data_IF_609447274934
#
_entry.id   IF_609447274934
#
_cell.length_a   1.000
_cell.length_b   1.000
_cell.length_c   1.000
_cell.angle_alpha   90.00
_cell.angle_beta   90.00
_cell.angle_gamma   90.00
#
_symmetry.space_group_name_H-M   'P 1'
#
loop_
_entity.id
_entity.type
_entity.pdbx_description
1 polymer ?
#
# COMPACT_ATOMS: atom_id res chain seq x y z
N UNK A 1 3.97 -58.14 -36.93
CA UNK A 1 4.04 -57.17 -36.19
C UNK A 1 2.57 -57.00 -35.70
N UNK A 2 2.06 -57.68 -34.60
CA UNK A 2 2.74 -57.01 -33.25
C UNK A 2 2.25 -57.94 -32.13
N UNK A 3 3.32 -57.47 -31.00
CA UNK A 3 3.03 -58.50 -29.94
C UNK A 3 1.80 -57.96 -28.75
N UNK A 4 1.59 -58.88 -28.19
CA UNK A 4 0.60 -59.02 -26.70
C UNK A 4 1.87 -58.41 -25.91
N UNK A 5 1.21 -57.58 -24.85
CA UNK A 5 1.44 -57.73 -23.52
C UNK A 5 0.37 -57.23 -22.50
N UNK A 6 0.46 -57.74 -21.44
CA UNK A 6 -1.05 -58.33 -20.37
C UNK A 6 -1.02 -56.74 -19.45
N UNK A 7 -2.59 -56.66 -18.83
CA UNK A 7 -3.24 -56.15 -18.27
C UNK A 7 -2.74 -56.33 -16.56
N UNK A 8 -1.44 -55.26 -16.05
CA UNK A 8 -1.78 -54.80 -14.56
C UNK A 8 -2.75 -54.71 -14.19
N UNK A 9 -3.05 -54.80 -13.04
CA UNK A 9 -4.47 -54.91 -12.11
C UNK A 9 -4.10 -53.24 -11.28
N UNK A 10 -5.07 -52.71 -11.24
CA UNK A 10 -4.82 -51.51 -10.22
C UNK A 10 -6.29 -52.13 -8.82
N UNK A 11 -5.62 -51.99 -7.46
CA UNK A 11 -6.51 -52.49 -6.41
C UNK A 11 -8.07 -51.52 -6.60
N UNK A 12 -8.85 -52.19 -6.50
CA UNK A 12 -10.20 -51.16 -6.18
C UNK A 12 -10.17 -50.55 -4.98
N UNK A 13 -11.18 -49.52 -5.19
CA UNK A 13 -11.77 -48.80 -4.06
C UNK A 13 -12.78 -47.81 -4.10
N UNK A 14 -13.80 -48.02 -4.76
CA UNK A 14 -14.47 -47.78 -5.37
C UNK A 14 -16.00 -47.10 -3.70
N UNK A 15 -15.05 -46.22 -3.20
CA UNK A 15 -16.11 -45.64 -1.79
C UNK A 15 -17.59 -44.72 -2.31
N UNK A 16 -18.31 -46.04 -2.43
CA UNK A 16 -20.07 -45.30 -2.58
C UNK A 16 -20.31 -45.01 -1.99
N UNK A 17 -20.06 -43.08 -1.93
CA UNK A 17 -20.62 -41.97 -0.98
C UNK A 17 -21.97 -41.97 -1.67
N UNK A 18 -22.99 -42.52 -0.93
CA UNK A 18 -24.70 -42.28 -0.66
C UNK A 18 -24.82 -40.56 -0.88
N UNK A 19 -24.61 -39.90 -2.17
CA UNK A 19 -24.96 -38.66 -2.05
C UNK A 19 -26.87 -38.17 -1.79
N UNK A 20 -26.78 -37.67 -0.25
CA UNK A 20 -27.92 -37.24 -0.29
C UNK A 20 -28.29 -35.62 -1.03
N UNK A 21 -29.49 -36.07 -1.61
CA UNK A 21 -29.74 -35.09 -3.25
C UNK A 21 -29.79 -33.36 -2.62
N UNK A 22 -30.11 -33.51 -1.57
CA UNK A 22 -30.09 -31.93 -1.12
C UNK A 22 -28.94 -30.76 -1.28
N UNK A 23 -27.90 -31.59 -1.41
CA UNK A 23 -26.47 -30.88 -1.68
C UNK A 23 -26.02 -30.44 -2.68
N UNK A 24 -26.85 -31.39 -3.93
CA UNK A 24 -26.12 -30.97 -5.13
C UNK A 24 -26.42 -29.54 -5.54
N UNK A 25 -27.39 -29.06 -5.07
CA UNK A 25 -28.17 -27.42 -5.51
C UNK A 25 -27.39 -27.01 -5.06
N UNK A 26 -26.30 -26.64 -4.34
CA UNK A 26 -25.54 -25.47 -4.05
C UNK A 26 -23.79 -25.51 -4.32
N UNK A 27 -23.88 -26.94 -4.83
CA UNK A 27 -22.31 -27.15 -5.50
C UNK A 27 -22.36 -26.60 -6.98
N UNK A 28 -23.60 -26.55 -7.64
CA UNK A 28 -23.63 -25.64 -9.01
C UNK A 28 -23.15 -23.99 -9.62
N UNK A 29 -22.79 -23.23 -7.86
CA UNK A 29 -23.13 -22.08 -8.47
C UNK A 29 -21.51 -21.67 -7.92
N UNK A 30 -20.70 -22.88 -7.17
CA UNK A 30 -19.63 -22.43 -6.77
C UNK A 30 -18.67 -23.39 -7.53
N UNK A 31 -18.83 -24.40 -7.83
CA UNK A 31 -17.95 -25.69 -8.34
C UNK A 31 -16.56 -25.78 -9.02
N UNK A 32 -16.79 -24.61 -9.58
CA UNK A 32 -15.09 -24.16 -10.39
C UNK A 32 -13.83 -23.74 -9.52
N UNK A 33 -14.54 -23.29 -8.50
CA UNK A 33 -13.52 -22.03 -7.63
C UNK A 33 -13.15 -23.48 -6.64
N UNK A 34 -13.97 -24.19 -5.95
CA UNK A 34 -13.64 -25.39 -5.10
C UNK A 34 -12.41 -26.76 -5.58
N UNK A 35 -13.08 -26.37 -7.27
CA UNK A 35 -12.39 -28.11 -7.86
C UNK A 35 -10.73 -27.25 -8.20
N UNK A 36 -10.62 -26.37 -8.25
CA UNK A 36 -9.14 -25.57 -8.93
C UNK A 36 -8.15 -25.31 -7.31
N UNK A 37 -9.34 -24.90 -6.25
CA UNK A 37 -8.32 -25.48 -4.65
C UNK A 37 -8.18 -26.72 -4.27
N UNK A 38 -8.96 -27.45 -4.50
CA UNK A 38 -8.88 -29.14 -4.85
C UNK A 38 -7.56 -29.77 -5.64
N UNK A 39 -7.73 -29.38 -6.73
CA UNK A 39 -6.46 -29.68 -7.31
C UNK A 39 -5.01 -28.72 -7.09
N UNK A 40 -5.30 -27.34 -6.52
CA UNK A 40 -4.21 -27.31 -5.73
C UNK A 40 -3.95 -27.71 -4.19
N UNK A 41 -4.64 -28.07 -3.59
CA UNK A 41 -4.93 -28.79 -2.43
C UNK A 41 -4.16 -30.14 -2.51
N UNK A 42 -3.92 -30.77 -3.53
CA UNK A 42 -3.19 -32.42 -3.64
C UNK A 42 -2.14 -32.15 -4.88
N UNK A 43 -1.95 -31.18 -5.15
CA UNK A 43 -0.14 -30.65 -5.64
C UNK A 43 0.84 -30.85 -4.68
N UNK A 44 1.59 -31.36 -4.62
CA UNK A 44 2.77 -31.27 -3.97
C UNK A 44 3.63 -30.60 -4.61
N UNK A 45 4.66 -30.02 -3.90
CA UNK A 45 6.31 -29.04 -4.12
C UNK A 45 6.48 -29.93 -5.66
N UNK A 46 6.44 -30.96 -5.55
CA UNK A 46 7.71 -31.99 -6.35
C UNK A 46 6.66 -32.17 -7.72
N UNK A 47 5.23 -31.67 -8.07
CA UNK A 47 4.63 -32.11 -8.73
C UNK A 47 4.58 -30.19 -9.72
N UNK A 48 4.82 -29.11 -9.33
CA UNK A 48 5.53 -28.05 -9.49
C UNK A 48 7.18 -28.13 -10.22
N UNK A 49 7.77 -29.28 -9.96
CA UNK A 49 9.18 -29.15 -10.10
C UNK A 49 9.45 -29.11 -11.75
N UNK A 50 10.29 -29.02 -12.29
CA UNK A 50 10.54 -29.57 -13.48
C UNK A 50 11.09 -31.10 -13.92
N UNK A 51 11.49 -31.74 -14.90
CA UNK A 51 11.55 -33.10 -14.51
C UNK A 51 13.14 -33.57 -14.57
N UNK A 52 13.91 -32.19 -14.97
CA UNK A 52 15.06 -32.67 -15.27
C UNK A 52 15.81 -32.25 -13.94
N UNK A 53 15.22 -31.19 -12.44
CA UNK A 53 15.77 -31.35 -11.46
C UNK A 53 15.34 -31.61 -10.46
N UNK A 54 14.69 -32.45 -10.32
CA UNK A 54 13.62 -33.77 -9.75
C UNK A 54 14.39 -34.94 -9.07
N UNK A 55 15.86 -35.39 -9.56
CA UNK A 55 17.22 -35.86 -9.35
C UNK A 55 17.81 -35.22 -8.07
N UNK A 56 17.94 -34.23 -8.07
CA UNK A 56 18.85 -32.95 -6.76
C UNK A 56 17.75 -33.00 -5.93
N UNK A 57 16.79 -33.58 -5.48
CA UNK A 57 15.53 -33.33 -4.55
C UNK A 57 15.76 -34.11 -3.26
N UNK A 58 16.82 -33.84 -2.01
CA UNK A 58 17.12 -35.06 -1.30
C UNK A 58 15.47 -36.23 -0.75
N UNK A 59 15.95 -37.34 -0.46
CA UNK A 59 14.65 -38.45 -0.41
C UNK A 59 13.71 -37.78 0.97
N UNK A 60 14.65 -37.23 1.63
CA UNK A 60 14.02 -36.91 2.96
C UNK A 60 12.50 -35.88 2.62
N UNK A 61 12.44 -35.38 1.83
CA UNK A 61 11.56 -34.54 1.17
C UNK A 61 10.70 -35.02 0.42
N UNK A 62 10.02 -35.95 0.33
CA UNK A 62 9.27 -36.81 -0.02
C UNK A 62 7.78 -37.09 1.32
N UNK A 63 8.42 -37.00 2.57
CA UNK A 63 7.89 -37.74 3.40
C UNK A 63 7.01 -36.38 4.28
N UNK A 64 6.79 -34.77 3.38
CA UNK A 64 5.97 -34.18 3.71
C UNK A 64 4.80 -33.72 3.25
N UNK A 65 4.05 -34.43 4.04
CA UNK A 65 2.11 -34.17 3.26
C UNK A 65 2.06 -33.04 2.91
N UNK A 66 0.90 -32.60 2.14
CA UNK A 66 0.71 -31.30 1.45
C UNK A 66 0.18 -30.78 2.94
N UNK A 67 0.52 -29.59 2.63
CA UNK A 67 0.33 -28.51 4.08
C UNK A 67 -1.69 -28.19 4.44
N UNK A 68 -1.99 -28.49 5.12
CA UNK A 68 -3.44 -28.32 5.96
C UNK A 68 -3.96 -27.35 5.20
N UNK A 69 -5.46 -26.95 4.75
CA UNK A 69 -5.79 -25.91 3.58
C UNK A 69 -5.86 -24.80 5.02
N UNK A 70 -5.94 -25.17 6.65
CA UNK A 70 -5.52 -23.78 7.64
C UNK A 70 -4.08 -23.19 6.91
N UNK A 71 -3.70 -23.99 6.79
CA UNK A 71 -2.32 -22.70 6.62
C UNK A 71 -2.16 -21.84 5.55
N UNK A 72 -2.76 -21.89 4.61
CA UNK A 72 -2.83 -21.37 4.17
C UNK A 72 -3.85 -20.30 3.98
N UNK A 73 -4.85 -20.45 5.05
CA UNK A 73 -6.01 -19.37 5.54
C UNK A 73 -4.77 -17.70 6.48
N UNK A 74 -4.20 -19.28 7.58
CA UNK A 74 -3.11 -18.48 8.42
C UNK A 74 -1.75 -17.47 7.96
N UNK A 75 -1.88 -17.87 6.53
CA UNK A 75 -0.69 -17.23 5.98
C UNK A 75 -1.12 -15.87 5.32
N UNK A 76 -2.36 -16.24 4.07
CA UNK A 76 -3.13 -15.02 4.00
C UNK A 76 -3.76 -14.04 4.84
N UNK A 77 -3.89 -14.24 5.97
CA UNK A 77 -4.78 -13.51 6.97
C UNK A 77 -3.37 -12.60 7.57
N UNK A 78 -1.94 -13.37 7.91
CA UNK A 78 -0.76 -12.82 8.46
C UNK A 78 -0.21 -12.08 7.21
N UNK A 79 -0.14 -12.06 6.03
CA UNK A 79 0.52 -11.62 5.12
C UNK A 79 -0.51 -10.02 4.60
N UNK A 80 -2.09 -10.64 4.73
CA UNK A 80 -2.87 -9.48 4.65
C UNK A 80 -2.36 -8.26 6.33
N UNK A 81 -2.71 -9.10 7.36
CA UNK A 81 -2.32 -8.12 8.70
C UNK A 81 -0.87 -7.42 8.55
N UNK A 82 0.07 -7.94 7.66
CA UNK A 82 0.95 -7.58 7.67
C UNK A 82 1.34 -5.97 6.57
N UNK A 83 0.69 -6.60 5.26
CA UNK A 83 0.21 -5.45 4.41
C UNK A 83 -0.51 -4.56 4.93
N UNK A 84 -1.19 -4.35 5.62
CA UNK A 84 -2.72 -3.55 6.12
C UNK A 84 -1.65 -2.39 7.31
N UNK A 85 -0.63 -3.24 7.90
CA UNK A 85 0.60 -2.31 8.47
C UNK A 85 1.25 -1.30 7.87
N UNK A 86 1.39 -1.15 6.65
CA UNK A 86 1.98 -0.30 5.83
C UNK A 86 0.94 0.62 5.62
N UNK A 87 -0.50 0.52 6.16
CA UNK A 87 -1.72 1.09 6.71
C UNK A 87 -1.85 2.21 5.56
N UNK A 88 -2.63 1.59 4.88
CA UNK A 88 -3.55 2.51 4.12
C UNK A 88 -4.67 3.13 5.39
N UNK A 89 -4.87 2.38 6.58
CA UNK A 89 -5.97 2.90 7.47
C UNK A 89 -4.93 4.49 8.19
N UNK A 90 -3.86 4.60 8.38
CA UNK A 90 -2.64 5.86 8.31
C UNK A 90 -2.94 6.40 7.27
N UNK A 91 -2.90 6.41 6.49
CA UNK A 91 -2.75 7.37 5.21
C UNK A 91 -4.13 7.80 5.17
N UNK A 92 -5.12 6.78 4.87
CA UNK A 92 -6.96 7.27 5.35
C UNK A 92 -7.11 8.50 6.07
N UNK A 93 -6.49 7.95 7.81
CA UNK A 93 -6.40 8.83 8.85
C UNK A 93 -5.93 10.57 8.58
N UNK A 94 -4.64 10.73 7.87
CA UNK A 94 -3.92 11.50 7.56
C UNK A 94 -4.95 12.28 6.32
N UNK A 95 -5.21 11.88 5.51
CA UNK A 95 -5.78 12.47 4.74
C UNK A 95 -7.33 13.13 4.79
N UNK A 96 -7.99 12.23 5.65
CA UNK A 96 -8.73 13.01 6.54
C UNK A 96 -8.83 14.10 7.27
N UNK A 97 -7.38 13.90 7.97
CA UNK A 97 -7.11 15.41 8.62
C UNK A 97 -6.47 16.68 7.79
N UNK A 98 -6.53 16.08 6.97
CA UNK A 98 -5.94 17.33 6.19
C UNK A 98 -7.47 17.33 5.36
N UNK A 99 -8.72 17.46 5.18
CA UNK A 99 -9.56 17.05 4.60
C UNK A 99 -10.56 18.33 5.95
N UNK A 100 -10.22 17.99 6.59
CA UNK A 100 -10.87 18.73 8.03
C UNK A 100 -10.49 20.13 7.76
N UNK A 101 -8.77 19.90 8.20
CA UNK A 101 -8.13 20.84 8.25
C UNK A 101 -8.48 22.32 7.03
N UNK A 102 -7.87 21.66 5.93
CA UNK A 102 -8.60 23.00 4.89
C UNK A 102 -10.26 23.36 4.75
N UNK A 103 -10.68 22.29 4.82
CA UNK A 103 -12.23 22.63 4.91
C UNK A 103 -12.98 23.40 6.15
N UNK A 104 -11.95 23.14 7.04
CA UNK A 104 -12.42 23.73 8.52
C UNK A 104 -12.02 25.54 8.14
N UNK A 105 -10.95 25.61 7.85
CA UNK A 105 -10.55 27.21 7.50
C UNK A 105 -11.05 27.79 6.67
N UNK A 106 -11.65 27.28 5.22
CA UNK A 106 -12.26 27.45 3.89
C UNK A 106 -13.92 27.65 4.42
N UNK A 107 -14.55 27.05 5.79
CA UNK A 107 -15.66 27.21 6.52
C UNK A 107 -15.58 28.30 7.23
N UNK A 108 -14.80 28.97 7.93
CA UNK A 108 -14.36 30.09 8.64
C UNK A 108 -15.53 31.02 8.58
N UNK A 109 -15.52 31.63 6.91
CA UNK A 109 -16.10 33.17 6.18
C UNK A 109 -17.60 32.69 6.56
N UNK A 110 -18.35 31.56 6.59
CA UNK A 110 -19.64 31.24 6.77
C UNK A 110 -20.22 31.14 8.14
N UNK A 111 -18.80 31.41 9.16
CA UNK A 111 -19.12 31.16 10.44
C UNK A 111 -18.82 33.14 11.04
N UNK A 112 -18.65 33.79 9.89
CA UNK A 112 -18.69 35.27 10.30
C UNK A 112 -17.33 35.92 10.55
N UNK A 113 -16.15 35.23 10.24
CA UNK A 113 -14.76 35.49 11.21
C UNK A 113 -14.59 36.86 9.59
N UNK A 114 -14.73 35.87 8.15
CA UNK A 114 -14.74 36.58 7.50
C UNK A 114 -15.95 36.87 5.95
N UNK A 115 -15.77 37.76 5.03
CA UNK A 115 -17.09 37.23 3.95
C UNK A 115 -16.25 36.74 2.82
N UNK A 116 -17.00 35.74 1.87
CA UNK A 116 -16.72 35.54 0.44
C UNK A 116 -16.94 36.84 -0.39
N UNK A 117 -16.87 37.53 -1.14
CA UNK A 117 -17.07 39.00 -2.09
C UNK A 117 -16.27 38.22 -2.98
N UNK A 118 -16.71 39.16 -4.53
CA UNK A 118 -16.60 39.21 -5.58
C UNK A 118 -15.38 39.96 -6.24
N UNK A 119 -14.55 39.60 -6.96
CA UNK A 119 -13.42 40.05 -6.96
C UNK A 119 -13.46 40.61 -8.49
N UNK A 120 -12.78 41.99 -8.83
CA UNK A 120 -12.68 42.34 -9.78
C UNK A 120 -13.61 42.46 -11.14
N UNK A 121 -13.16 41.49 -11.70
CA UNK A 121 -14.41 41.45 -13.01
C UNK A 121 -15.88 40.46 -13.10
N UNK A 122 -16.17 40.48 -11.15
CA UNK A 122 -17.35 39.76 -11.03
C UNK A 122 -16.96 38.43 -11.49
N UNK A 123 -15.97 37.60 -11.82
CA UNK A 123 -16.45 36.28 -12.38
C UNK A 123 -16.11 35.11 -11.44
N UNK A 124 -15.24 35.98 -10.27
CA UNK A 124 -15.09 34.81 -9.22
C UNK A 124 -15.01 34.91 -7.76
N UNK A 125 -15.20 34.43 -6.75
CA UNK A 125 -15.22 34.43 -5.74
C UNK A 125 -14.07 34.03 -4.47
N UNK A 126 -14.15 35.68 -4.09
CA UNK A 126 -12.89 35.14 -3.22
C UNK A 126 -12.86 35.42 -1.54
N UNK A 127 -12.19 34.93 -0.71
CA UNK A 127 -12.83 36.23 0.87
C UNK A 127 -12.20 37.33 1.04
N UNK A 128 -12.84 37.82 1.04
CA UNK A 128 -12.40 39.07 1.93
C UNK A 128 -11.27 39.52 2.64
N UNK A 129 -10.30 40.76 1.43
CA UNK A 129 -8.78 40.56 1.85
C UNK A 129 -8.82 42.14 1.43
N UNK A 130 -9.48 42.96 0.92
CA UNK A 130 -9.57 44.25 0.73
C UNK A 130 -9.90 45.54 1.78
N UNK A 131 -11.00 44.14 2.48
CA UNK A 131 -11.27 45.28 3.71
C UNK A 131 -10.17 45.66 4.42
N UNK A 132 -10.52 47.06 5.06
CA UNK A 132 -9.44 47.52 6.07
C UNK A 132 -9.58 47.00 7.56
N UNK A 133 -10.78 46.44 7.88
CA UNK A 133 -11.44 45.80 9.39
C UNK A 133 -10.25 45.12 9.83
N UNK A 134 -9.84 45.12 11.14
CA UNK A 134 -8.76 44.12 11.66
C UNK A 134 -9.31 43.13 12.10
N UNK A 135 -10.97 42.64 12.07
CA UNK A 135 -11.14 41.68 12.27
C UNK A 135 -11.20 40.65 11.00
N UNK A 136 -11.59 41.41 9.62
CA UNK A 136 -11.26 40.32 8.09
C UNK A 136 -9.71 40.43 8.22
N UNK A 137 -9.16 40.96 8.33
CA UNK A 137 -7.14 41.52 8.20
C UNK A 137 -6.38 40.14 9.02
N UNK A 138 -7.16 40.04 10.62
CA UNK A 138 -6.82 39.07 11.12
C UNK A 138 -6.56 37.91 10.71
N UNK A 139 -8.21 37.33 10.04
CA UNK A 139 -8.44 36.05 9.43
C UNK A 139 -7.50 35.67 8.17
N UNK A 140 -7.21 36.66 7.25
CA UNK A 140 -6.07 36.36 6.27
C UNK A 140 -4.89 36.47 6.35
N UNK A 141 -4.52 37.25 7.44
CA UNK A 141 -3.18 36.83 8.14
C UNK A 141 -3.23 35.44 8.92
N UNK A 142 -3.71 35.02 9.49
CA UNK A 142 -3.86 33.54 10.28
C UNK A 142 -4.00 32.56 9.24
N UNK A 143 -4.76 32.74 7.95
CA UNK A 143 -5.48 31.86 6.83
C UNK A 143 -3.76 31.59 6.17
N UNK A 144 -2.63 32.42 6.01
CA UNK A 144 -1.47 32.55 5.65
C UNK A 144 -0.89 31.94 6.02
N UNK A 145 -0.76 32.47 7.60
CA UNK A 145 0.31 32.03 8.54
C UNK A 145 -0.24 30.33 8.47
N UNK A 146 -1.47 29.58 8.87
CA UNK A 146 -2.09 28.36 8.81
C UNK A 146 -1.58 27.59 7.46
N UNK A 147 -2.00 28.54 6.49
CA UNK A 147 -1.05 27.93 5.05
C UNK A 147 0.12 27.74 4.77
N UNK A 148 0.92 28.47 5.54
CA UNK A 148 2.75 28.43 5.14
C UNK A 148 3.38 27.79 6.29
N UNK A 149 3.07 27.86 7.51
CA UNK A 149 3.71 27.40 8.60
C UNK A 149 3.73 26.14 8.93
N UNK A 150 2.12 25.60 9.09
CA UNK A 150 2.26 24.55 9.24
C UNK A 150 2.56 23.59 8.02
N UNK A 151 2.65 23.35 7.04
CA UNK A 151 3.54 22.80 5.78
C UNK A 151 5.27 22.81 6.12
N UNK A 152 5.59 23.79 6.38
CA UNK A 152 6.77 23.81 6.58
C UNK A 152 7.26 23.29 7.90
N UNK A 153 6.29 23.26 9.62
CA UNK A 153 7.13 22.47 10.13
C UNK A 153 6.69 20.98 10.13
N UNK A 154 5.50 20.59 9.10
CA UNK A 154 5.84 19.15 8.92
C UNK A 154 6.49 19.20 8.01
N UNK A 155 7.15 19.65 7.16
CA UNK A 155 8.68 19.35 5.79
C UNK A 155 9.88 18.95 6.69
N UNK A 156 9.79 20.22 7.49
CA UNK A 156 11.09 19.95 8.46
C UNK A 156 11.21 19.00 9.42
N UNK A 157 9.77 18.82 10.16
CA UNK A 157 10.06 17.60 10.90
C UNK A 157 10.65 16.34 10.38
N UNK A 158 9.46 16.00 8.84
CA UNK A 158 9.59 14.88 8.48
C UNK A 158 11.22 14.75 7.60
N UNK A 159 11.46 15.53 6.95
CA UNK A 159 12.90 15.12 6.56
C UNK A 159 14.06 15.32 7.95
N UNK A 160 13.54 16.05 9.52
CA UNK A 160 14.88 15.67 10.51
C UNK A 160 15.06 14.71 10.35
N UNK A 161 13.44 13.72 10.63
CA UNK A 161 13.66 12.22 10.31
C UNK A 161 13.96 11.42 9.76
N UNK A 162 14.01 11.90 8.52
CA UNK A 162 14.72 11.30 7.34
C UNK A 162 16.02 11.70 7.60
N UNK A 163 16.62 12.17 7.67
CA UNK A 163 18.52 12.87 7.23
C UNK A 163 18.77 11.55 8.85
N UNK A 164 18.03 11.42 9.71
CA UNK A 164 18.91 10.81 10.92
C UNK A 164 18.12 9.53 11.04
N UNK A 165 17.24 8.71 10.24
CA UNK A 165 17.10 7.94 9.52
C UNK A 165 17.76 7.12 8.80
N UNK A 166 18.22 7.89 7.99
CA UNK A 166 19.33 7.86 6.81
C UNK A 166 20.99 7.88 7.18
N UNK A 167 20.61 8.59 8.00
CA UNK A 167 22.31 8.66 8.89
C UNK A 167 22.65 6.99 9.71
N UNK A 168 21.52 6.74 10.29
CA UNK A 168 21.76 4.91 11.12
C UNK A 168 21.54 4.22 10.29
N UNK A 169 20.71 3.88 8.93
CA UNK A 169 21.14 2.90 8.21
C UNK A 169 22.47 2.95 7.23
N UNK A 170 23.19 4.42 6.93
CA UNK A 170 24.31 4.08 5.74
C UNK A 170 25.32 3.43 7.16
N UNK A 171 25.46 3.83 8.26
CA UNK A 171 26.63 3.25 9.04
C UNK A 171 26.44 1.22 9.59
N UNK A 172 24.94 1.18 8.99
CA UNK A 172 25.31 0.02 9.37
C UNK A 172 25.14 -1.00 8.37
N UNK A 173 24.68 -0.13 6.67
CA UNK A 173 24.98 -0.72 5.63
C UNK A 173 26.28 -0.90 5.17
N UNK A 174 26.88 0.06 5.36
CA UNK A 174 28.64 -0.17 5.28
C UNK A 174 29.51 -0.98 5.98
N UNK A 175 28.41 -1.75 7.21
CA UNK A 175 28.97 -2.72 7.87
C UNK A 175 28.90 -4.10 7.34
N UNK A 176 27.09 -4.15 6.17
CA UNK A 176 27.50 -5.37 5.71
C UNK A 176 27.52 -5.20 4.07
N UNK A 177 28.08 -4.02 3.45
CA UNK A 177 28.53 -4.26 2.24
C UNK A 177 29.99 -4.79 2.32
N UNK A 178 30.73 -4.22 2.98
CA UNK A 178 31.55 -5.32 3.60
C UNK A 178 31.84 -6.73 3.82
N UNK A 179 30.46 -7.53 4.05
CA UNK A 179 29.96 -8.74 4.27
C UNK A 179 29.20 -8.86 3.20
N UNK A 180 28.39 -8.58 2.26
CA UNK A 180 27.77 -9.09 0.70
C UNK A 180 27.86 -7.96 0.26
N UNK A 181 28.52 -8.38 -1.11
CA UNK A 181 28.08 -7.61 -2.30
C UNK A 181 27.26 -6.48 -2.53
N UNK A 182 27.50 -5.30 -3.15
CA UNK A 182 26.04 -4.81 -3.91
C UNK A 182 25.11 -4.79 -4.22
N UNK A 183 24.07 -4.35 -3.68
CA UNK A 183 22.17 -4.86 -3.91
C UNK A 183 21.89 -3.57 -5.19
N UNK A 184 21.75 -3.72 -6.35
CA UNK A 184 21.31 -3.15 -7.26
C UNK A 184 20.26 -2.71 -7.14
N UNK A 185 19.12 -3.60 -6.81
CA UNK A 185 17.65 -3.36 -5.81
C UNK A 185 17.08 -2.51 -5.73
N UNK A 186 18.58 -2.65 -4.16
CA UNK A 186 18.47 -1.38 -2.93
C UNK A 186 18.52 0.22 -3.73
N UNK A 187 19.65 0.03 -4.36
CA UNK A 187 19.89 1.21 -4.80
C UNK A 187 19.23 1.55 -5.91
N UNK A 188 18.19 1.18 -6.84
CA UNK A 188 17.39 1.77 -7.51
C UNK A 188 15.56 2.16 -7.07
N UNK A 189 15.76 1.32 -5.27
CA UNK A 189 14.17 1.73 -4.93
C UNK A 189 14.75 3.25 -3.50
N UNK A 190 16.42 3.52 -3.57
CA UNK A 190 16.53 4.59 -3.23
C UNK A 190 17.02 5.63 -3.93
N UNK A 191 17.15 5.68 -4.87
CA UNK A 191 17.12 6.30 -6.11
C UNK A 191 15.49 6.78 -6.71
N UNK A 192 14.55 6.11 -6.62
CA UNK A 192 12.83 6.35 -6.76
C UNK A 192 12.43 6.80 -5.93
N UNK A 193 12.90 6.83 -4.64
CA UNK A 193 12.52 7.50 -3.66
C UNK A 193 13.42 9.05 -3.20
N UNK A 194 14.38 9.25 -3.46
CA UNK A 194 14.80 10.36 -3.62
C UNK A 194 14.18 11.57 -4.81
N UNK A 195 13.88 10.88 -5.88
CA UNK A 195 13.06 11.39 -6.87
C UNK A 195 11.91 11.77 -6.55
N UNK A 196 11.02 11.59 -5.95
CA UNK A 196 9.67 11.34 -5.02
C UNK A 196 9.74 12.37 -4.04
N UNK A 197 10.53 12.87 -3.44
CA UNK A 197 11.03 13.65 -2.13
C UNK A 197 11.48 14.91 -2.74
N UNK A 198 12.50 14.90 -4.07
CA UNK A 198 12.97 15.94 -4.76
C UNK A 198 11.60 16.39 -5.21
N UNK A 199 10.84 16.38 -5.94
CA UNK A 199 9.55 16.30 -6.24
C UNK A 199 8.56 17.00 -5.48
N UNK A 200 8.44 16.32 -4.42
CA UNK A 200 7.46 17.24 -3.32
C UNK A 200 7.87 18.12 -2.23
N UNK A 201 9.48 18.13 -2.31
CA UNK A 201 9.82 19.42 -1.45
C UNK A 201 9.56 20.38 -2.71
N UNK A 202 9.88 20.33 -4.50
CA UNK A 202 9.84 21.42 -5.19
C UNK A 202 8.18 21.71 -5.32
N UNK A 203 7.46 21.13 -5.17
CA UNK A 203 5.96 21.29 -5.61
C UNK A 203 5.95 22.25 -3.69
N UNK A 204 6.45 22.04 -2.59
CA UNK A 204 6.02 23.01 -1.58
C UNK A 204 6.53 24.27 -1.39
N UNK A 205 8.05 24.32 -2.29
CA UNK A 205 8.85 25.72 -2.33
C UNK A 205 7.74 26.23 -3.60
N UNK A 206 7.78 25.80 -4.75
CA UNK A 206 6.83 26.42 -5.84
C UNK A 206 5.43 27.15 -5.06
N UNK A 207 4.93 26.28 -4.74
CA UNK A 207 3.85 27.00 -3.70
C UNK A 207 4.23 28.48 -2.90
N UNK A 208 4.81 28.23 -2.14
CA UNK A 208 5.55 29.19 -1.56
C UNK A 208 6.06 30.27 -2.01
N UNK A 209 6.89 30.35 -2.97
CA UNK A 209 7.20 31.52 -3.88
C UNK A 209 5.78 32.46 -4.84
N UNK A 210 4.75 31.31 -4.94
CA UNK A 210 3.04 31.98 -5.58
C UNK A 210 2.75 32.38 -4.59
N UNK A 211 2.53 31.79 -3.10
CA UNK A 211 2.04 33.08 -2.48
C UNK A 211 2.65 34.21 -1.49
N UNK A 212 3.93 34.50 -1.81
CA UNK A 212 5.26 35.15 -1.07
C UNK A 212 4.47 36.30 -1.01
N UNK A 213 4.04 36.87 -2.82
CA UNK A 213 3.25 38.05 -2.85
C UNK A 213 2.18 38.88 -2.24
N UNK A 214 1.15 37.97 -1.92
CA UNK A 214 -0.08 37.76 -1.06
C UNK A 214 0.01 38.02 0.14
N UNK A 215 1.51 37.58 0.91
CA UNK A 215 1.82 37.77 2.27
C UNK A 215 2.68 39.25 2.48
N UNK A 216 2.86 39.86 1.77
CA UNK A 216 4.24 40.87 1.61
C UNK A 216 3.55 42.60 1.64
#
# INVERSE_FOLDING_TARGET
MTVMLPQTGRPNNTITYRRRSWLLSLSGKYGGLETIAWEMANMTLFDLVEPKVTHKVPKYWHSFPPPHPLWHLVLGTLYAIIGTQLSMRRAGLWLLLIWVYSGGWCALPFFGWNQYVLEGLMTSCTFDYLSMDTWSRSYVVVLFLASYAVPLVVVCYAYFGIVSSVSRHDRNLKSHERAQGENVRYQNLQRRESQLNRVVFTSVLAFMIAWTPYAG
#
